data_IF_619823635284
#
_entry.id   IF_619823635284
#
_cell.length_a   1.000
_cell.length_b   1.000
_cell.length_c   1.000
_cell.angle_alpha   90.00
_cell.angle_beta   90.00
_cell.angle_gamma   90.00
#
_symmetry.space_group_name_H-M   'P 1'
#
loop_
_entity.id
_entity.type
_entity.pdbx_description
1 polymer ?
#
# COMPACT_ATOMS: atom_id res chain seq x y z
N UNK A 1 5.21 -3.59 -25.48
CA UNK A 1 4.39 -2.89 -25.55
C UNK A 1 4.18 -2.27 -23.95
N UNK A 2 4.22 -1.13 -23.14
CA UNK A 2 3.81 -0.39 -22.30
C UNK A 2 2.42 -0.72 -21.75
N UNK A 3 2.29 -1.09 -20.88
CA UNK A 3 0.62 -1.06 -20.44
C UNK A 3 0.30 0.53 -20.25
N UNK A 4 -0.69 1.00 -20.86
CA UNK A 4 -0.72 2.41 -21.24
C UNK A 4 -1.71 2.30 -19.31
N UNK A 5 -1.11 2.79 -18.43
CA UNK A 5 -1.71 3.10 -17.07
C UNK A 5 -3.02 4.01 -17.01
N UNK A 6 -4.41 3.17 -16.65
CA UNK A 6 -5.17 4.55 -17.02
C UNK A 6 -5.50 5.00 -15.66
N UNK A 7 -4.46 6.30 -15.62
CA UNK A 7 -4.62 7.09 -13.99
C UNK A 7 -6.17 7.65 -13.57
N UNK A 8 -6.88 7.81 -14.83
CA UNK A 8 -8.90 8.46 -14.27
C UNK A 8 -9.84 7.32 -13.86
N UNK A 9 -8.78 6.21 -13.96
CA UNK A 9 -9.65 4.78 -13.37
C UNK A 9 -10.44 4.90 -11.94
N UNK A 10 -11.79 4.23 -11.95
CA UNK A 10 -12.31 4.76 -10.40
C UNK A 10 -13.17 3.56 -10.23
N UNK A 11 -12.58 2.80 -9.25
CA UNK A 11 -13.81 1.61 -9.32
C UNK A 11 -15.33 2.32 -8.67
N UNK A 12 -16.31 1.47 -8.81
CA UNK A 12 -17.57 1.56 -9.06
C UNK A 12 -17.71 1.73 -7.38
N UNK A 13 -17.23 1.30 -6.80
CA UNK A 13 -17.41 1.21 -5.81
C UNK A 13 -16.33 0.39 -4.33
N UNK A 14 -16.01 0.93 -3.41
CA UNK A 14 -15.31 0.23 -2.29
C UNK A 14 -15.54 -0.60 -1.41
N UNK A 15 -17.24 -0.51 -1.47
CA UNK A 15 -17.97 -1.36 -0.47
C UNK A 15 -18.49 -2.18 -0.19
N UNK A 16 -17.93 -3.07 -1.12
CA UNK A 16 -18.25 -4.52 -1.70
C UNK A 16 -16.83 -5.55 -2.15
N UNK A 17 -16.33 -5.83 -1.19
CA UNK A 17 -15.42 -7.23 -1.29
C UNK A 17 -15.64 -8.34 -1.79
N UNK A 18 -14.21 -8.96 -1.87
CA UNK A 18 -14.66 -10.16 -2.46
C UNK A 18 -14.40 -11.14 -1.31
N UNK A 19 -14.48 -12.27 -0.62
CA UNK A 19 -14.18 -13.05 -0.09
C UNK A 19 -13.05 -13.18 0.34
N UNK A 20 -12.35 -12.73 -0.91
CA UNK A 20 -10.48 -13.31 -0.53
C UNK A 20 -10.06 -11.58 -0.33
N UNK A 21 -10.11 -10.89 -0.60
CA UNK A 21 -9.86 -9.41 -0.15
C UNK A 21 -10.57 -9.01 1.11
N UNK A 22 -11.64 -9.57 1.70
CA UNK A 22 -11.77 -9.60 3.24
C UNK A 22 -10.82 -10.21 4.14
N UNK A 23 -10.63 -11.32 3.56
CA UNK A 23 -9.45 -12.30 4.67
C UNK A 23 -8.44 -11.76 4.81
N UNK A 24 -7.54 -10.89 3.44
CA UNK A 24 -6.54 -10.37 3.44
C UNK A 24 -6.56 -9.33 4.25
N UNK A 25 -7.30 -8.71 4.40
CA UNK A 25 -7.55 -7.59 5.14
C UNK A 25 -7.65 -7.81 6.65
N UNK A 26 -7.96 -8.97 7.14
CA UNK A 26 -7.62 -9.01 8.10
C UNK A 26 -6.57 -9.31 8.99
N UNK A 27 -5.24 -9.84 7.84
CA UNK A 27 -4.31 -9.81 8.09
C UNK A 27 -3.76 -8.47 8.25
N UNK A 28 -2.78 -7.80 9.36
CA UNK A 28 -1.88 -6.79 9.62
C UNK A 28 -1.04 -6.83 8.78
N UNK A 29 -0.30 -7.55 8.80
CA UNK A 29 1.27 -7.68 8.06
C UNK A 29 1.21 -7.77 6.74
N UNK A 30 2.22 -6.85 5.82
CA UNK A 30 2.13 -7.30 4.12
C UNK A 30 2.98 -8.66 3.91
N UNK A 31 3.71 -8.72 5.02
CA UNK A 31 4.70 -10.25 4.76
C UNK A 31 3.73 -11.79 4.75
N UNK A 32 2.74 -11.35 5.62
CA UNK A 32 1.76 -12.46 5.85
C UNK A 32 0.90 -12.31 5.23
N UNK A 33 0.15 -11.01 4.51
CA UNK A 33 -0.62 -11.15 3.55
C UNK A 33 -0.08 -11.84 1.87
N UNK A 34 1.20 -11.48 1.69
CA UNK A 34 1.82 -12.31 0.25
C UNK A 34 2.45 -13.65 0.94
N UNK A 35 2.39 -14.49 1.73
CA UNK A 35 2.68 -15.80 2.11
C UNK A 35 1.28 -16.55 2.07
N UNK A 36 0.10 -15.66 2.18
CA UNK A 36 -0.85 -16.60 2.81
C UNK A 36 -2.19 -16.23 1.48
N UNK A 37 -2.08 -15.37 0.74
CA UNK A 37 -2.41 -15.42 -0.50
C UNK A 37 -2.86 -16.34 -1.60
N UNK A 38 -1.49 -16.74 -1.76
CA UNK A 38 -1.58 -17.97 -2.83
C UNK A 38 -2.74 -18.72 -2.32
N UNK A 39 -2.02 -19.20 -0.61
CA UNK A 39 -2.83 -20.38 0.02
C UNK A 39 -4.43 -20.01 -0.46
N UNK A 40 -4.66 -18.77 0.51
CA UNK A 40 -6.28 -18.20 0.40
C UNK A 40 -6.72 -18.41 -0.88
N UNK A 41 -6.25 -17.96 -1.99
CA UNK A 41 -6.40 -18.32 -3.66
C UNK A 41 -6.77 -19.59 -4.14
N UNK A 42 -6.24 -21.09 -3.50
CA UNK A 42 -6.21 -22.05 -3.79
C UNK A 42 -7.36 -22.70 -3.60
N UNK A 43 -7.44 -22.41 -1.63
CA UNK A 43 -8.93 -22.59 -0.90
C UNK A 43 -10.13 -22.28 -1.48
N UNK A 44 -10.10 -20.97 -1.82
CA UNK A 44 -11.31 -20.19 -2.55
C UNK A 44 -11.13 -20.92 -3.88
N UNK A 45 -10.44 -21.22 -4.77
CA UNK A 45 -11.13 -21.83 -6.27
C UNK A 45 -11.43 -23.21 -6.15
N UNK A 46 -11.14 -24.19 -4.80
CA UNK A 46 -11.65 -25.17 -4.45
C UNK A 46 -12.99 -25.00 -3.80
N UNK A 47 -13.50 -23.79 -3.55
CA UNK A 47 -14.79 -23.41 -3.33
C UNK A 47 -14.42 -23.81 -1.62
N UNK A 48 -13.67 -24.46 -0.82
CA UNK A 48 -13.06 -24.52 0.72
C UNK A 48 -13.31 -23.35 1.38
N UNK A 49 -14.16 -22.39 1.58
CA UNK A 49 -14.53 -21.24 1.98
C UNK A 49 -14.16 -20.69 3.38
N UNK A 50 -14.64 -22.36 3.94
CA UNK A 50 -14.36 -22.40 6.05
C UNK A 50 -12.91 -22.40 5.80
N UNK A 51 -12.34 -23.66 5.18
CA UNK A 51 -10.97 -23.70 5.74
C UNK A 51 -9.94 -22.32 5.38
N UNK A 52 -10.20 -21.65 4.11
CA UNK A 52 -9.71 -20.17 4.29
C UNK A 52 -10.07 -19.35 5.44
N UNK A 53 -11.10 -19.25 6.03
CA UNK A 53 -11.55 -18.75 6.94
C UNK A 53 -10.87 -19.34 8.23
N UNK A 54 -10.62 -20.64 8.24
CA UNK A 54 -10.31 -20.98 9.35
C UNK A 54 -8.27 -20.22 9.40
N UNK A 55 -7.98 -20.76 8.06
CA UNK A 55 -6.57 -20.60 7.96
C UNK A 55 -6.18 -18.96 8.42
N UNK A 56 -7.01 -17.98 7.81
CA UNK A 56 -6.64 -16.53 8.55
C UNK A 56 -7.06 -16.62 9.82
N UNK A 57 -7.90 -17.18 10.60
CA UNK A 57 -7.80 -17.22 11.93
C UNK A 57 -7.26 -17.47 12.60
N UNK A 58 -6.74 -18.65 12.30
CA UNK A 58 -5.47 -19.47 13.16
C UNK A 58 -4.43 -18.73 13.32
N UNK A 59 -3.99 -17.45 11.87
CA UNK A 59 -2.72 -17.03 11.90
C UNK A 59 -2.92 -15.79 12.84
N UNK A 60 -4.07 -15.11 12.73
CA UNK A 60 -4.09 -13.59 13.19
C UNK A 60 -4.20 -13.74 14.62
N UNK A 61 -4.61 -14.75 15.36
CA UNK A 61 -4.55 -14.99 17.08
C UNK A 61 -3.24 -15.51 17.12
N UNK A 62 -2.75 -15.91 15.78
CA UNK A 62 -0.66 -16.32 16.25
C UNK A 62 0.22 -15.00 16.33
N UNK A 63 -0.51 -14.25 14.93
CA UNK A 63 0.43 -13.16 15.17
C UNK A 63 0.57 -12.42 16.19
N UNK A 64 -0.43 -11.95 16.57
CA UNK A 64 -0.91 -11.82 18.12
C UNK A 64 0.07 -11.91 19.19
N UNK A 65 0.37 -13.18 18.85
CA UNK A 65 1.04 -14.07 20.07
C UNK A 65 2.21 -13.72 20.22
N UNK A 66 3.20 -14.18 18.66
CA UNK A 66 4.19 -14.52 18.48
C UNK A 66 5.49 -13.82 17.31
N UNK A 67 4.23 -13.52 16.32
CA UNK A 67 4.90 -12.73 14.97
C UNK A 67 6.08 -12.41 15.51
N UNK A 68 5.77 -11.01 16.40
CA UNK A 68 7.84 -9.72 16.10
C UNK A 68 8.88 -10.89 16.74
N UNK A 69 8.75 -12.26 17.29
CA UNK A 69 10.19 -12.70 17.89
C UNK A 69 10.72 -13.64 16.98
N UNK A 70 9.91 -13.88 15.46
CA UNK A 70 10.58 -14.52 14.47
C UNK A 70 11.35 -13.73 13.68
N UNK A 71 11.41 -12.71 13.29
CA UNK A 71 11.72 -11.98 12.12
C UNK A 71 11.09 -10.27 12.01
N UNK A 72 12.23 -9.18 11.83
CA UNK A 72 11.21 -7.93 12.47
C UNK A 72 10.78 -7.59 11.31
N UNK A 73 10.89 -8.17 9.81
CA UNK A 73 9.80 -8.00 8.67
C UNK A 73 8.34 -8.35 8.95
N UNK A 74 7.82 -8.81 10.15
CA UNK A 74 6.89 -9.58 10.35
C UNK A 74 6.56 -8.25 11.61
N UNK A 75 6.79 -7.14 11.83
CA UNK A 75 6.55 -6.10 12.38
C UNK A 75 5.82 -4.84 11.57
N UNK A 76 5.88 -4.96 9.88
CA UNK A 76 5.40 -4.51 9.12
C UNK A 76 3.58 -4.24 9.27
N UNK A 77 2.96 -3.34 9.35
CA UNK A 77 1.67 -3.11 9.08
C UNK A 77 0.79 -3.89 10.76
N UNK A 78 1.56 -3.90 11.79
CA UNK A 78 0.74 -4.16 12.91
C UNK A 78 1.35 -3.07 14.13
N UNK A 79 1.73 -2.16 14.02
CA UNK A 79 1.62 -0.56 14.31
C UNK A 79 0.51 0.51 13.57
N UNK A 80 0.22 0.05 12.51
CA UNK A 80 -1.64 0.90 11.86
C UNK A 80 -1.81 1.23 12.62
N UNK A 81 -2.70 2.42 12.77
CA UNK A 81 -3.92 2.03 13.91
C UNK A 81 -4.72 1.24 13.61
N UNK A 82 -5.27 1.28 14.04
CA UNK A 82 -6.79 -0.11 14.07
C UNK A 82 -8.25 0.76 12.75
N UNK A 83 -8.37 0.17 11.96
CA UNK A 83 -9.88 0.82 11.36
C UNK A 83 -11.03 1.08 12.40
N UNK A 84 -11.62 2.28 12.27
CA UNK A 84 -12.59 2.28 12.71
C UNK A 84 -13.77 1.55 11.86
N UNK A 85 -15.39 1.48 13.03
CA UNK A 85 -15.96 0.57 12.22
C UNK A 85 -16.69 1.48 10.67
N UNK A 86 -16.91 -0.20 9.77
CA UNK A 86 -16.88 0.35 8.70
C UNK A 86 -15.86 1.18 7.70
N UNK A 87 -14.77 0.81 8.12
CA UNK A 87 -13.88 1.17 7.40
C UNK A 87 -13.16 0.36 6.74
N UNK A 88 -13.62 0.30 5.18
CA UNK A 88 -12.38 -0.49 4.35
C UNK A 88 -11.30 0.03 3.99
N UNK A 89 -10.25 -1.03 3.73
CA UNK A 89 -8.99 -0.63 3.46
C UNK A 89 -8.59 -0.83 2.19
N UNK A 90 -8.58 0.40 1.20
CA UNK A 90 -8.63 0.63 -0.17
C UNK A 90 -7.27 0.58 -1.05
N UNK A 91 -6.23 0.90 -0.36
CA UNK A 91 -4.82 0.60 -0.64
C UNK A 91 -3.69 0.50 0.51
N UNK A 92 -2.37 0.11 0.07
CA UNK A 92 -1.65 0.41 1.11
C UNK A 92 -0.52 0.29 0.26
N UNK A 93 0.76 0.84 0.72
CA UNK A 93 2.25 0.67 0.71
C UNK A 93 3.18 0.04 1.58
N UNK A 94 3.83 -0.76 0.96
CA UNK A 94 4.86 -1.49 1.91
C UNK A 94 6.32 -0.65 1.68
N UNK A 95 7.18 -0.93 2.69
CA UNK A 95 8.48 -0.68 2.38
C UNK A 95 9.29 -1.53 2.87
N UNK A 96 10.50 -1.74 2.04
CA UNK A 96 11.41 -2.48 1.84
C UNK A 96 12.45 -2.21 3.20
N UNK A 97 11.69 -1.92 4.30
CA UNK A 97 12.85 -1.87 5.57
C UNK A 97 13.07 -2.82 6.03
N UNK A 98 13.81 -2.78 7.48
CA UNK A 98 13.49 -4.43 8.38
C UNK A 98 12.55 -4.22 8.65
N UNK A 99 11.86 -3.42 9.42
CA UNK A 99 10.32 -3.61 9.82
C UNK A 99 9.19 -4.22 8.48
N UNK A 100 9.38 -3.91 7.55
CA UNK A 100 8.55 -3.50 6.68
C UNK A 100 6.99 -2.47 6.76
N UNK A 101 7.49 -0.84 7.07
CA UNK A 101 6.95 -0.28 7.29
C UNK A 101 5.54 0.34 6.57
N UNK A 102 4.39 0.20 6.95
CA UNK A 102 3.16 0.41 6.37
C UNK A 102 2.36 1.81 6.20
N UNK A 103 2.00 2.46 4.93
CA UNK A 103 1.06 3.13 5.13
C UNK A 103 -0.25 2.29 4.51
N UNK A 104 -1.34 2.85 4.69
CA UNK A 104 -2.48 2.58 3.89
C UNK A 104 -3.42 3.58 4.30
N UNK A 105 -4.43 3.85 2.97
CA UNK A 105 -5.61 4.68 3.29
C UNK A 105 -7.08 3.39 3.40
N UNK A 106 -7.77 4.26 4.44
CA UNK A 106 -9.11 3.80 4.11
C UNK A 106 -10.48 4.27 3.90
N UNK A 107 -11.50 4.08 3.90
CA UNK A 107 -12.60 4.56 3.29
C UNK A 107 -13.79 4.05 3.99
N UNK A 108 -14.43 5.05 4.37
CA UNK A 108 -15.74 5.07 4.82
C UNK A 108 -16.73 5.48 4.67
N UNK A 109 -18.03 4.94 4.51
CA UNK A 109 -19.20 5.53 3.91
C UNK A 109 -20.27 5.97 4.84
N UNK A 110 -20.45 7.45 4.39
CA UNK A 110 -21.14 8.44 5.67
C UNK A 110 -22.26 8.59 4.62
N UNK A 111 -23.48 8.18 3.99
CA UNK A 111 -24.84 8.69 3.77
C UNK A 111 -24.02 8.62 2.11
N UNK A 112 -24.63 9.32 1.82
CA UNK A 112 -23.94 10.02 0.01
C UNK A 112 -22.04 10.05 -0.11
N UNK A 113 -21.55 10.34 0.55
CA UNK A 113 -19.62 10.51 1.06
C UNK A 113 -18.97 9.18 1.45
N UNK A 114 -18.05 9.32 0.91
CA UNK A 114 -16.69 8.74 1.30
C UNK A 114 -15.71 9.44 2.04
N UNK A 115 -15.53 9.44 2.99
CA UNK A 115 -14.74 9.92 3.58
C UNK A 115 -13.00 9.03 3.71
N UNK A 116 -12.37 9.97 3.69
CA UNK A 116 -10.85 8.65 3.73
C UNK A 116 -10.22 9.35 4.70
N UNK A 117 -9.22 8.31 4.84
CA UNK A 117 -8.04 8.42 6.16
C UNK A 117 -6.56 7.86 5.78
N UNK A 118 -5.86 8.71 5.76
CA UNK A 118 -4.79 8.57 5.96
C UNK A 118 -3.90 7.50 6.50
N UNK A 119 -2.92 6.74 6.64
CA UNK A 119 -2.31 6.15 7.97
C UNK A 119 -0.94 5.81 7.66
N UNK A 120 0.13 5.70 8.44
CA UNK A 120 1.08 4.99 8.73
C UNK A 120 1.20 4.54 10.44
N UNK A 121 2.24 4.08 10.12
CA UNK A 121 2.87 3.39 11.82
C UNK A 121 3.62 4.45 12.47
N UNK A 122 3.48 5.24 12.54
CA UNK A 122 4.66 6.29 12.86
C UNK A 122 3.56 7.89 13.44
N UNK A 123 2.80 7.79 14.01
CA UNK A 123 0.59 7.99 14.32
C UNK A 123 1.50 9.42 14.49
N UNK A 124 2.74 9.57 15.23
CA UNK A 124 2.61 11.09 15.93
C UNK A 124 3.66 12.11 15.42
N UNK A 125 3.93 12.39 13.90
CA UNK A 125 4.38 12.81 13.08
C UNK A 125 3.17 14.60 13.80
N UNK A 126 4.33 15.39 14.12
CA UNK A 126 3.47 16.44 14.01
C UNK A 126 3.60 17.52 12.46
N UNK A 127 4.25 16.58 11.88
CA UNK A 127 3.76 16.48 10.06
C UNK A 127 3.16 16.58 9.76
N UNK A 128 1.50 16.16 10.17
CA UNK A 128 0.18 15.72 9.70
C UNK A 128 -0.06 17.03 10.02
N UNK A 129 -0.13 18.32 10.11
CA UNK A 129 -0.08 19.69 9.72
C UNK A 129 -0.10 20.02 8.43
N UNK A 130 0.91 19.42 7.54
CA UNK A 130 1.13 20.25 6.15
C UNK A 130 0.98 18.93 5.21
N UNK A 131 0.10 18.18 5.17
CA UNK A 131 0.01 17.23 4.28
C UNK A 131 -1.05 18.36 3.37
N UNK A 132 -0.95 17.99 2.06
CA UNK A 132 -1.95 18.54 1.16
C UNK A 132 -3.14 18.07 1.09
N UNK A 133 -3.25 17.07 2.21
CA UNK A 133 -4.37 16.20 2.51
C UNK A 133 -5.19 16.26 3.96
N UNK A 134 -4.87 17.74 3.97
CA UNK A 134 -5.60 17.51 6.22
C UNK A 134 -6.59 17.68 5.90
N UNK A 135 -7.30 16.29 6.92
CA UNK A 135 -9.06 16.76 7.17
C UNK A 135 -9.60 14.77 6.94
N UNK A 136 -10.67 15.12 7.13
CA UNK A 136 -11.26 14.28 5.94
C UNK A 136 -12.13 14.79 4.97
N UNK A 137 -11.30 14.03 3.97
CA UNK A 137 -10.90 13.66 2.25
C UNK A 137 -12.41 13.30 2.13
N UNK A 138 -13.37 14.12 1.53
CA UNK A 138 -14.24 13.28 1.19
C UNK A 138 -14.74 13.52 -0.17
N UNK A 139 -15.36 12.37 -0.94
CA UNK A 139 -15.86 12.70 -1.86
C UNK A 139 -17.77 11.68 -2.04
N UNK A 140 -18.07 12.27 -3.15
CA UNK A 140 -19.16 11.64 -3.56
C UNK A 140 -19.05 10.08 -4.50
N UNK A 141 -17.77 9.94 -4.77
CA UNK A 141 -17.08 8.90 -5.53
C UNK A 141 -15.87 8.53 -5.19
N UNK A 142 -15.65 7.16 -5.30
CA UNK A 142 -14.36 6.17 -5.21
C UNK A 142 -13.05 7.44 -5.69
N UNK A 143 -12.29 7.78 -5.43
CA UNK A 143 -11.05 7.87 -5.85
C UNK A 143 -10.52 7.41 -7.11
N UNK A 144 -9.98 8.52 -8.29
CA UNK A 144 -9.15 8.08 -9.18
C UNK A 144 -7.36 7.19 -8.72
N UNK A 145 -7.19 6.14 -9.70
CA UNK A 145 -5.76 5.70 -9.22
C UNK A 145 -4.89 6.99 -9.15
N UNK A 146 -4.87 7.84 -9.95
CA UNK A 146 -3.91 8.74 -10.03
C UNK A 146 -3.70 9.31 -8.27
N UNK A 147 -5.49 9.67 -8.22
CA UNK A 147 -5.92 10.57 -6.37
C UNK A 147 -4.96 9.60 -6.08
N UNK A 148 -5.13 8.27 -6.00
CA UNK A 148 -4.62 7.56 -4.92
C UNK A 148 -3.05 7.33 -4.95
N UNK A 149 -2.69 7.15 -5.81
CA UNK A 149 -0.77 6.97 -6.71
C UNK A 149 -0.24 8.49 -5.58
N UNK A 150 -0.70 9.53 -6.05
CA UNK A 150 -0.70 11.11 -5.86
C UNK A 150 -0.69 11.27 -4.08
N UNK A 151 -1.36 10.99 -3.64
CA UNK A 151 -2.04 10.76 -2.32
C UNK A 151 -0.50 9.95 -1.16
N UNK A 152 -0.36 8.67 -1.55
CA UNK A 152 0.80 7.82 -0.93
C UNK A 152 2.23 8.30 -1.58
N UNK A 153 2.41 9.11 -2.52
CA UNK A 153 3.85 9.30 -3.37
C UNK A 153 4.42 10.39 -2.11
N UNK A 154 3.31 11.58 -2.34
CA UNK A 154 3.58 13.38 -2.14
C UNK A 154 3.26 13.37 -0.17
N UNK A 155 2.75 12.49 0.26
CA UNK A 155 2.47 12.27 1.68
C UNK A 155 2.64 11.18 2.68
N UNK A 156 3.97 10.65 2.02
CA UNK A 156 4.46 8.99 2.24
C UNK A 156 5.54 9.09 1.86
N UNK A 157 6.19 8.71 0.04
CA UNK A 157 6.91 8.15 -0.36
C UNK A 157 7.80 9.16 -0.88
N UNK A 158 7.94 10.50 -1.04
CA UNK A 158 8.75 11.71 -1.31
C UNK A 158 9.44 11.71 -0.28
N UNK A 159 9.17 11.91 0.69
CA UNK A 159 10.45 12.37 1.95
C UNK A 159 11.20 11.25 2.08
N UNK A 160 10.57 9.93 2.28
CA UNK A 160 11.81 8.61 2.30
C UNK A 160 12.29 8.69 1.24
N UNK A 161 12.46 8.33 0.30
CA UNK A 161 12.71 8.43 -0.97
C UNK A 161 14.44 9.47 -1.33
N UNK A 162 13.95 10.93 -0.74
CA UNK A 162 15.14 11.83 -0.52
C UNK A 162 15.68 12.03 0.35
N UNK A 163 15.58 11.44 1.32
CA UNK A 163 16.20 11.15 3.25
C UNK A 163 17.22 10.25 2.79
N UNK A 164 17.23 9.36 1.88
CA UNK A 164 17.72 7.76 1.80
C UNK A 164 18.42 7.95 0.41
N UNK A 165 20.16 8.13 0.77
CA UNK A 165 21.78 7.93 -0.24
C UNK A 165 20.94 6.75 -0.97
N UNK A 166 20.40 6.50 -2.15
CA UNK A 166 20.55 5.78 -3.31
C UNK A 166 21.50 5.32 -4.25
N UNK A 167 22.14 4.10 -4.34
CA UNK A 167 22.98 3.80 -5.27
C UNK A 167 22.61 4.40 -6.59
N UNK A 168 21.73 4.26 -6.88
CA UNK A 168 20.34 4.66 -8.61
C UNK A 168 18.97 4.56 -8.55
N UNK A 169 18.39 4.82 -9.02
CA UNK A 169 17.20 5.24 -9.56
C UNK A 169 16.34 3.69 -9.00
N UNK A 170 16.70 2.85 -9.30
CA UNK A 170 16.20 1.50 -9.37
C UNK A 170 16.07 0.91 -7.80
N UNK A 171 17.35 1.24 -7.46
CA UNK A 171 17.04 0.80 -5.79
C UNK A 171 16.46 1.34 -4.98
N UNK A 172 16.03 2.86 -5.10
CA UNK A 172 14.98 3.55 -4.67
C UNK A 172 13.35 3.21 -4.90
N UNK A 173 13.00 2.73 -6.27
CA UNK A 173 11.95 1.78 -6.89
C UNK A 173 11.78 0.61 -6.36
N UNK A 174 12.57 0.16 -6.05
CA UNK A 174 12.69 -1.19 -5.33
C UNK A 174 12.49 -1.26 -3.80
N UNK A 175 12.56 -0.13 -3.40
CA UNK A 175 12.16 -0.10 -1.78
C UNK A 175 10.86 -0.21 -1.56
N UNK A 176 10.36 0.26 -2.25
CA UNK A 176 8.74 -0.30 -1.61
C UNK A 176 7.56 -1.01 -2.64
N UNK A 177 6.88 -1.16 -2.24
CA UNK A 177 5.53 -2.00 -3.48
C UNK A 177 4.23 -1.51 -2.84
N UNK A 178 3.20 -1.52 -3.21
CA UNK A 178 2.11 -1.45 -3.27
C UNK A 178 1.04 -2.25 -3.64
N UNK A 179 -0.31 -1.95 -3.02
CA UNK A 179 -1.07 -3.22 -3.09
C UNK A 179 -2.34 -3.13 -2.65
N UNK A 180 -3.44 -3.02 -3.94
CA UNK A 180 -5.53 -3.03 -3.56
C UNK A 180 -5.74 -3.80 -3.76
N UNK A 181 -7.15 -3.53 -3.45
CA UNK A 181 -8.14 -5.01 -4.24
C UNK A 181 -8.95 -4.19 -5.36
N UNK A 182 -8.78 -2.89 -5.36
CA UNK A 182 -9.62 -1.76 -6.15
C UNK A 182 -8.53 -1.31 -7.17
N UNK A 183 -6.96 -1.38 -7.55
CA UNK A 183 -6.75 0.01 -8.06
C UNK A 183 -5.48 -1.53 -8.59
N UNK A 184 -5.77 -2.26 -9.87
CA UNK A 184 -4.73 -3.43 -9.95
C UNK A 184 -3.43 -2.70 -10.13
N UNK A 185 -3.32 -1.55 -10.94
CA UNK A 185 -2.18 -0.75 -11.25
C UNK A 185 -1.70 0.09 -10.54
N UNK A 186 -2.03 -0.06 -9.19
CA UNK A 186 -1.59 1.20 -8.15
C UNK A 186 0.05 0.58 -8.12
N UNK A 187 0.95 -0.18 -8.08
CA UNK A 187 1.93 -0.29 -7.82
C UNK A 187 2.60 0.03 -8.99
N UNK A 188 2.29 0.08 -10.37
CA UNK A 188 3.03 0.64 -11.43
C UNK A 188 3.04 2.00 -11.76
N UNK A 189 1.15 2.56 -11.17
CA UNK A 189 0.91 3.74 -11.59
C UNK A 189 2.56 4.37 -10.01
N UNK A 190 2.46 4.05 -9.34
CA UNK A 190 3.59 4.72 -8.20
C UNK A 190 4.82 4.89 -8.24
N UNK A 191 5.46 3.63 -9.10
CA UNK A 191 6.67 3.25 -9.44
C UNK A 191 6.69 4.62 -10.70
N UNK A 192 6.06 4.50 -11.56
CA UNK A 192 5.86 5.58 -12.57
C UNK A 192 5.73 7.18 -11.72
N UNK A 193 4.88 7.65 -11.24
CA UNK A 193 5.20 8.84 -10.54
C UNK A 193 6.38 9.00 -9.38
N UNK A 194 6.92 7.93 -8.80
CA UNK A 194 8.29 8.11 -8.31
C UNK A 194 9.32 8.03 -9.29
N UNK A 195 9.32 7.33 -10.30
CA UNK A 195 10.53 7.58 -11.25
C UNK A 195 10.65 8.96 -12.00
N UNK A 196 9.35 9.57 -12.20
CA UNK A 196 9.28 10.90 -12.69
C UNK A 196 9.92 12.06 -12.01
N UNK A 197 9.29 12.00 -10.74
CA UNK A 197 10.01 12.86 -9.91
C UNK A 197 11.66 12.43 -9.44
N UNK A 198 12.14 11.73 -9.63
CA UNK A 198 13.61 10.77 -8.56
C UNK A 198 14.12 11.74 -10.01
N UNK A 199 14.17 10.91 -11.08
CA UNK A 199 14.76 10.78 -12.49
C UNK A 199 15.83 12.22 -12.06
N UNK A 200 15.89 12.84 -12.23
CA UNK A 200 16.49 13.84 -11.80
C UNK A 200 17.70 14.23 -10.92
N UNK A 201 17.32 13.02 -10.28
CA UNK A 201 18.89 13.16 -8.77
C UNK A 201 19.21 12.29 -9.05
N UNK A 202 19.62 11.73 -10.52
CA UNK A 202 19.84 9.90 -10.92
C UNK A 202 20.54 10.77 -12.13
N UNK A 203 21.64 11.78 -12.46
CA UNK A 203 21.68 11.33 -13.93
C UNK A 203 22.67 10.17 -15.04
N UNK A 204 22.03 9.93 -15.73
CA UNK A 204 22.84 8.75 -16.49
C UNK A 204 24.33 9.43 -16.56
N UNK A 205 25.56 8.55 -16.09
CA UNK A 205 26.55 8.63 -16.30
C UNK A 205 26.79 9.27 -17.95
N UNK A 206 26.81 9.96 -18.60
CA UNK A 206 27.02 9.70 -19.90
C UNK A 206 28.53 9.07 -20.53
N UNK A 207 28.35 8.12 -20.95
CA UNK A 207 29.81 7.67 -21.86
C UNK A 207 30.41 8.46 -22.28
N UNK A 208 31.51 8.80 -21.77
CA UNK A 208 32.45 9.38 -22.31
C UNK A 208 33.09 8.89 -23.08
N UNK A 209 32.57 8.91 -24.58
CA UNK A 209 33.14 8.52 -26.09
C UNK A 209 34.66 9.03 -25.83
N UNK A 210 35.22 7.93 -25.48
CA UNK A 210 36.84 7.78 -25.38
C UNK A 210 37.11 7.90 -26.68
N UNK A 211 37.77 9.28 -27.01
CA UNK A 211 37.67 9.88 -28.64
C UNK A 211 39.43 9.20 -28.71
N UNK A 212 39.19 8.18 -29.38
CA UNK A 212 40.51 7.66 -30.18
C UNK A 212 40.85 8.41 -31.31
#
# INVERSE_FOLDING_TARGET
>A
MASHIDLSYRPETYFTLSLRDQLLQELSTSALRRKLAPQIDALLREGRKEEAIALVRSVTKTELQMGFFIHPMFMGGAYLPPREPDEVEIARVTLRSTTYDVAAIYARRDGSQIHYRFVDEYYDHDWLEDLRFQGEHTSTLPLTLGEVADIFYYEYLWRILREIDWRNLQEALDFFWAESSFYPDLDEALHQVASEDLKSLFPEEEEDEEDE
#
